data_IF_759651347525
#
_entry.id   IF_759651347525
#
_cell.length_a   1.000
_cell.length_b   1.000
_cell.length_c   1.000
_cell.angle_alpha   90.00
_cell.angle_beta   90.00
_cell.angle_gamma   90.00
#
_symmetry.space_group_name_H-M   'P 1'
#
loop_
_entity.id
_entity.type
_entity.pdbx_description
1 polymer ?
#
# COMPACT_ATOMS: atom_id res chain seq x y z
N UNK A 1 -33.79 29.46 -32.64
CA UNK A 1 -32.29 28.97 -32.77
C UNK A 1 -32.46 28.25 -31.14
N UNK A 2 -32.57 26.68 -31.12
CA UNK A 2 -32.35 26.09 -29.87
C UNK A 2 -30.65 25.31 -29.76
N UNK A 3 -29.65 25.18 -28.91
CA UNK A 3 -28.96 24.36 -28.95
C UNK A 3 -29.23 23.81 -27.83
N UNK A 4 -29.02 22.44 -28.29
CA UNK A 4 -29.49 21.29 -27.34
C UNK A 4 -27.95 20.93 -26.66
N UNK A 5 -27.87 21.10 -25.46
CA UNK A 5 -26.42 20.63 -24.44
C UNK A 5 -27.01 19.09 -24.25
N UNK A 6 -25.99 18.33 -24.74
CA UNK A 6 -26.08 16.85 -24.48
C UNK A 6 -25.73 16.57 -23.67
N UNK A 7 -26.47 16.25 -22.54
CA UNK A 7 -26.18 15.95 -20.97
C UNK A 7 -25.48 13.83 -20.89
N UNK A 8 -24.44 13.53 -21.16
CA UNK A 8 -23.94 12.18 -20.68
C UNK A 8 -22.57 11.93 -20.66
N UNK A 9 -21.97 13.29 -19.79
CA UNK A 9 -20.44 12.04 -19.28
C UNK A 9 -21.14 11.50 -17.87
N UNK A 10 -20.90 10.13 -18.26
CA UNK A 10 -21.34 9.71 -17.15
C UNK A 10 -20.26 10.07 -15.62
N UNK A 11 -20.30 10.00 -14.95
CA UNK A 11 -19.33 10.65 -13.69
C UNK A 11 -18.63 9.46 -13.58
N UNK A 12 -17.67 9.66 -14.20
CA UNK A 12 -16.34 8.49 -13.73
C UNK A 12 -16.61 8.13 -12.13
N UNK A 13 -17.28 7.45 -11.11
CA UNK A 13 -18.07 6.80 -9.97
C UNK A 13 -16.29 6.21 -9.66
N UNK A 14 -15.69 6.45 -10.06
CA UNK A 14 -14.30 5.47 -9.12
C UNK A 14 -14.66 6.19 -7.90
N UNK A 15 -15.65 4.81 -7.56
CA UNK A 15 -15.82 4.54 -5.94
C UNK A 15 -14.33 5.18 -5.36
N UNK A 16 -14.55 6.82 -4.61
CA UNK A 16 -13.25 6.82 -3.41
C UNK A 16 -14.01 5.72 -2.33
N UNK A 17 -13.05 4.41 -2.08
CA UNK A 17 -13.12 3.44 -0.76
C UNK A 17 -12.57 4.47 0.43
N UNK A 18 -13.38 5.04 0.67
CA UNK A 18 -12.80 5.29 2.19
C UNK A 18 -12.21 4.25 2.99
N UNK A 19 -10.86 4.82 3.56
CA UNK A 19 -9.96 3.75 4.74
C UNK A 19 -10.58 4.30 6.05
N UNK A 20 -11.23 3.42 6.73
CA UNK A 20 -11.68 4.20 8.08
C UNK A 20 -10.57 3.49 8.80
N UNK A 21 -10.30 4.43 9.99
CA UNK A 21 -9.25 4.02 11.43
C UNK A 21 -9.09 2.91 11.90
N UNK A 22 -10.21 2.05 11.71
CA UNK A 22 -10.13 0.62 11.94
C UNK A 22 -9.21 -0.49 11.41
N UNK A 23 -9.75 -0.23 9.91
CA UNK A 23 -9.51 -0.74 8.47
C UNK A 23 -7.54 -0.51 8.68
N UNK A 24 -7.36 0.49 8.98
CA UNK A 24 -5.85 0.94 8.76
C UNK A 24 -5.52 0.72 9.61
N UNK A 25 -5.54 0.51 11.07
CA UNK A 25 -5.15 -0.18 12.19
C UNK A 25 -4.92 -1.53 11.66
N UNK A 26 -5.83 -2.19 11.03
CA UNK A 26 -5.49 -3.64 10.84
C UNK A 26 -4.79 -4.47 10.18
N UNK A 27 -4.82 -3.37 9.05
CA UNK A 27 -3.47 -3.46 7.94
C UNK A 27 -2.58 -3.26 8.45
N UNK A 28 -2.17 -2.34 9.06
CA UNK A 28 -0.71 -1.72 9.76
C UNK A 28 -0.31 -3.26 10.65
N UNK A 29 -1.17 -3.38 11.49
CA UNK A 29 -0.90 -5.14 12.21
C UNK A 29 -0.79 -6.34 11.31
N UNK A 30 -1.46 -6.66 10.59
CA UNK A 30 -1.44 -7.83 9.27
C UNK A 30 0.52 -7.38 8.49
N UNK A 31 0.91 -5.75 7.94
CA UNK A 31 1.90 -6.17 7.48
C UNK A 31 2.86 -5.99 8.58
N UNK A 32 2.82 -6.05 9.52
CA UNK A 32 3.97 -6.50 10.81
C UNK A 32 3.87 -7.58 10.81
N UNK A 33 2.92 -8.32 11.10
CA UNK A 33 3.07 -9.54 10.93
C UNK A 33 3.71 -10.67 9.50
N UNK A 34 3.18 -10.02 8.38
CA UNK A 34 3.87 -10.37 7.15
C UNK A 34 5.38 -10.38 7.38
N UNK A 35 5.68 -9.09 7.16
CA UNK A 35 6.75 -8.61 7.46
C UNK A 35 8.05 -9.57 8.65
N UNK A 36 7.28 -9.94 10.01
CA UNK A 36 7.92 -10.80 10.71
C UNK A 36 7.99 -11.91 9.89
N UNK A 37 6.88 -12.75 9.38
CA UNK A 37 7.19 -13.79 8.65
C UNK A 37 7.94 -14.47 7.66
N UNK A 38 7.64 -13.15 6.67
CA UNK A 38 8.68 -12.85 5.66
C UNK A 38 10.17 -12.41 5.05
N UNK A 39 10.90 -11.84 6.42
CA UNK A 39 11.76 -10.97 6.95
C UNK A 39 12.86 -11.30 5.99
N UNK A 40 12.98 -12.76 5.86
CA UNK A 40 14.61 -13.58 5.34
C UNK A 40 14.21 -13.52 4.09
N UNK A 41 13.04 -13.60 3.39
CA UNK A 41 12.85 -13.71 2.04
C UNK A 41 12.93 -12.46 1.01
N UNK A 42 11.69 -11.41 2.20
CA UNK A 42 12.60 -10.16 1.85
C UNK A 42 13.91 -9.15 1.92
N UNK A 43 14.93 -9.82 2.42
CA UNK A 43 16.42 -9.59 2.69
C UNK A 43 17.04 -10.08 1.45
N UNK A 44 16.54 -11.22 0.76
CA UNK A 44 17.04 -12.04 -0.38
C UNK A 44 16.57 -11.07 -1.64
N UNK A 45 15.74 -10.19 -1.39
CA UNK A 45 15.32 -9.29 -2.78
C UNK A 45 16.15 -8.33 -3.57
N UNK A 46 17.13 -8.07 -2.24
CA UNK A 46 17.91 -6.44 -2.58
C UNK A 46 18.73 -6.97 -3.40
N UNK A 47 18.77 -6.57 -5.03
CA UNK A 47 19.63 -7.10 -5.61
C UNK A 47 20.28 -5.65 -6.85
N UNK A 48 20.81 -4.76 -6.65
CA UNK A 48 22.02 -4.15 -6.99
C UNK A 48 22.36 -2.59 -5.91
N UNK A 49 23.34 -2.60 -6.02
CA UNK A 49 24.87 -3.21 -6.73
C UNK A 49 25.27 -4.29 -5.82
N UNK A 50 25.21 -4.50 -4.36
CA UNK A 50 25.65 -4.86 -3.28
C UNK A 50 23.97 -5.06 -2.60
N UNK A 51 23.90 -6.63 -2.32
CA UNK A 51 23.00 -7.18 -1.27
C UNK A 51 23.43 -6.94 -0.28
N UNK A 52 22.85 -5.57 0.93
CA UNK A 52 22.97 -5.38 2.10
C UNK A 52 22.21 -6.23 3.42
N UNK A 53 21.02 -7.22 2.43
CA UNK A 53 20.49 -7.97 3.33
C UNK A 53 19.85 -7.21 4.29
N UNK A 54 19.45 -6.39 4.51
CA UNK A 54 18.29 -5.31 5.67
C UNK A 54 17.28 -4.93 5.16
N UNK A 55 17.06 -5.09 4.08
CA UNK A 55 15.98 -4.52 3.28
C UNK A 55 14.51 -4.97 4.37
N UNK A 56 14.26 -6.11 4.38
CA UNK A 56 13.00 -6.57 5.38
C UNK A 56 13.43 -6.40 6.86
N UNK A 57 14.46 -5.94 7.19
CA UNK A 57 14.73 -5.35 8.88
C UNK A 57 14.67 -3.91 8.76
N UNK A 58 14.59 -3.04 7.55
CA UNK A 58 14.40 -1.57 7.74
C UNK A 58 12.71 -1.67 7.28
N UNK A 59 12.11 -2.62 6.83
CA UNK A 59 11.07 -2.10 6.43
C UNK A 59 9.75 -2.64 7.49
N UNK A 60 10.64 -4.03 8.97
CA UNK A 60 9.88 -3.79 10.01
C UNK A 60 10.42 -2.63 11.07
N UNK A 61 11.64 -2.12 10.72
CA UNK A 61 11.72 -1.19 11.88
C UNK A 61 10.99 -0.04 11.92
N UNK A 62 10.62 0.32 10.32
CA UNK A 62 9.44 1.21 9.95
C UNK A 62 8.16 1.41 10.40
N UNK A 63 7.84 0.26 9.91
CA UNK A 63 6.89 -0.22 10.54
C UNK A 63 6.44 -0.24 12.26
N UNK A 64 7.31 -1.11 12.79
CA UNK A 64 7.10 -0.79 14.09
C UNK A 64 7.60 0.68 14.99
N UNK A 65 8.10 1.57 14.23
CA UNK A 65 8.39 2.58 15.02
C UNK A 65 6.97 3.91 14.18
N UNK A 66 5.77 3.39 13.58
CA UNK A 66 4.45 4.16 13.46
C UNK A 66 3.67 4.19 15.16
#
# INVERSE_FOLDING_TARGET
MRRRWVRLGTADTSQERLLDAITLRDWAHTAVSDLITHIDEINRLNVFPVADSDTGANMLFTMRSA
#
